data_IF_653384393232
#
_entry.id   IF_653384393232
#
_cell.length_a   1.000
_cell.length_b   1.000
_cell.length_c   1.000
_cell.angle_alpha   90.00
_cell.angle_beta   90.00
_cell.angle_gamma   90.00
#
_symmetry.space_group_name_H-M   'P 1'
#
loop_
_entity.id
_entity.type
_entity.pdbx_description
1 polymer ?
#
# COMPACT_ATOMS: atom_id res chain seq x y z
N UNK A 1 63.49 -16.87 14.06
CA UNK A 1 63.36 -16.42 15.38
C UNK A 1 62.88 -15.12 15.65
N UNK A 2 61.42 -14.73 15.77
CA UNK A 2 61.03 -13.62 15.74
C UNK A 2 59.69 -13.72 16.98
N UNK A 3 59.99 -12.77 18.08
CA UNK A 3 59.06 -12.71 18.97
C UNK A 3 57.49 -12.74 18.68
N UNK A 4 56.76 -13.07 18.66
CA UNK A 4 55.30 -12.57 19.23
C UNK A 4 54.78 -12.16 20.04
N UNK A 5 54.90 -10.74 20.24
CA UNK A 5 54.06 -10.33 21.29
C UNK A 5 52.45 -10.84 21.24
N UNK A 6 52.38 -11.14 22.56
CA UNK A 6 50.64 -11.09 23.14
C UNK A 6 50.39 -9.72 23.33
N UNK A 7 49.36 -9.22 22.79
CA UNK A 7 48.13 -7.82 23.43
C UNK A 7 46.92 -8.82 24.09
N UNK A 8 47.30 -8.63 25.14
CA UNK A 8 45.40 -8.39 25.98
C UNK A 8 44.72 -7.92 25.81
N UNK A 9 43.39 -7.87 25.42
CA UNK A 9 42.31 -7.19 24.85
C UNK A 9 41.44 -7.05 26.32
N UNK A 10 41.45 -6.20 26.62
CA UNK A 10 40.39 -5.62 27.58
C UNK A 10 39.39 -5.95 27.39
N UNK A 11 38.49 -6.23 28.59
CA UNK A 11 36.55 -6.57 28.23
C UNK A 11 36.24 -5.00 28.81
N UNK A 12 36.03 -4.24 28.09
CA UNK A 12 34.33 -3.41 28.26
C UNK A 12 33.48 -3.87 28.56
N UNK A 13 33.27 -3.41 29.59
CA UNK A 13 31.88 -4.18 30.45
C UNK A 13 30.86 -2.96 29.66
N UNK A 14 29.77 -3.00 28.67
CA UNK A 14 29.42 -2.11 28.01
C UNK A 14 27.96 -2.23 28.91
N UNK A 15 27.56 -1.07 29.52
CA UNK A 15 26.48 -0.59 30.33
C UNK A 15 25.47 -0.41 29.69
N UNK A 16 24.05 -1.81 29.48
CA UNK A 16 23.04 -1.48 28.71
C UNK A 16 22.16 -0.86 29.88
N UNK A 17 21.99 0.70 28.75
CA UNK A 17 21.29 1.34 29.28
C UNK A 17 19.98 1.22 28.77
N UNK A 18 18.76 0.65 29.30
CA UNK A 18 17.43 0.42 28.98
C UNK A 18 17.00 1.61 29.37
N UNK A 19 17.29 2.53 27.90
CA UNK A 19 16.08 3.69 27.24
C UNK A 19 14.50 3.20 27.20
N UNK A 20 14.06 3.56 28.44
CA UNK A 20 12.67 2.75 28.75
C UNK A 20 12.27 4.03 27.31
N UNK A 21 11.35 3.24 26.44
CA UNK A 21 10.31 3.72 25.64
C UNK A 21 9.50 3.69 26.51
N UNK A 22 9.33 5.20 27.04
CA UNK A 22 7.80 5.46 27.55
C UNK A 22 6.23 5.10 26.54
N UNK A 23 6.25 3.86 26.44
CA UNK A 23 5.26 3.83 25.63
C UNK A 23 3.73 5.10 25.65
N UNK A 24 3.83 5.81 24.33
CA UNK A 24 3.26 6.74 24.26
C UNK A 24 1.75 5.69 24.49
N UNK A 25 0.99 6.82 25.31
CA UNK A 25 -0.57 6.58 25.35
C UNK A 25 -1.46 5.84 24.28
N UNK A 26 -1.28 5.12 23.50
CA UNK A 26 -2.29 4.23 22.68
C UNK A 26 -3.36 4.76 23.12
N UNK A 27 -4.05 5.66 21.75
CA UNK A 27 -5.44 5.83 22.96
C UNK A 27 -6.41 4.79 21.89
N UNK A 28 -6.35 3.69 22.74
CA UNK A 28 -7.28 3.00 22.72
C UNK A 28 -8.93 3.85 23.17
N UNK A 29 -9.05 3.84 21.82
CA UNK A 29 -10.89 4.42 21.91
C UNK A 29 -11.47 3.42 22.29
N UNK A 30 -11.93 3.62 23.70
CA UNK A 30 -12.66 2.81 23.92
C UNK A 30 -14.16 3.13 23.39
N UNK A 31 -14.68 1.62 22.56
CA UNK A 31 -15.44 2.11 22.16
C UNK A 31 -17.06 2.22 22.80
N UNK A 32 -17.40 3.52 22.87
CA UNK A 32 -18.78 4.18 22.91
C UNK A 32 -19.84 3.47 22.84
N UNK A 33 -20.19 2.22 23.25
CA UNK A 33 -21.45 1.65 23.10
C UNK A 33 -22.60 2.14 23.82
N UNK A 34 -23.26 2.33 22.84
CA UNK A 34 -24.89 2.89 22.94
C UNK A 34 -25.31 2.16 24.42
N UNK A 35 -26.35 2.31 25.09
CA UNK A 35 -26.88 1.67 25.91
C UNK A 35 -27.60 0.59 25.67
N UNK A 36 -28.01 0.68 24.06
CA UNK A 36 -29.25 -0.74 23.56
C UNK A 36 -27.65 -1.58 22.89
N UNK A 37 -26.69 -1.61 23.37
CA UNK A 37 -25.41 -2.58 23.05
C UNK A 37 -25.23 -2.19 21.31
N UNK A 38 -25.32 -0.76 20.44
CA UNK A 38 -24.82 -0.44 19.36
C UNK A 38 -23.33 -0.18 19.36
N UNK A 39 -22.57 -0.61 18.29
CA UNK A 39 -21.31 0.61 18.07
C UNK A 39 -21.68 1.79 17.91
N UNK A 40 -21.34 2.92 19.02
CA UNK A 40 -21.77 3.77 18.68
C UNK A 40 -20.88 4.85 17.76
N UNK A 41 -19.26 4.64 17.60
CA UNK A 41 -18.71 5.68 17.49
C UNK A 41 -18.57 5.52 15.37
N UNK A 42 -18.58 6.61 15.11
CA UNK A 42 -18.92 6.96 13.59
C UNK A 42 -17.33 6.05 12.97
N UNK A 43 -17.54 5.13 12.16
CA UNK A 43 -15.99 5.04 11.29
C UNK A 43 -16.52 4.88 9.91
N UNK A 44 -15.07 4.01 8.86
CA UNK A 44 -15.35 4.08 7.96
C UNK A 44 -15.50 2.29 7.96
N UNK A 45 -16.14 2.22 6.84
CA UNK A 45 -16.36 1.04 6.02
C UNK A 45 -15.74 0.80 4.64
N UNK A 46 -15.74 -0.37 3.76
CA UNK A 46 -14.87 -0.34 2.84
C UNK A 46 -15.54 -1.97 2.38
N UNK A 47 -15.83 -1.50 0.83
CA UNK A 47 -16.61 -2.28 0.07
C UNK A 47 -15.89 -2.60 -1.44
N UNK A 48 -16.59 -3.57 -2.36
CA UNK A 48 -16.29 -3.91 -3.65
C UNK A 48 -14.50 -3.60 -3.87
N UNK A 49 -13.92 -4.21 -3.00
CA UNK A 49 -12.40 -4.28 -2.80
C UNK A 49 -11.76 -4.88 -4.17
N UNK A 50 -11.54 -4.24 -4.97
CA UNK A 50 -10.85 -5.13 -6.44
C UNK A 50 -9.65 -4.83 -6.26
N UNK A 51 -8.82 -5.92 -7.57
CA UNK A 51 -7.09 -5.18 -7.88
C UNK A 51 -7.11 -4.69 -9.21
N UNK A 52 -6.51 -3.64 -9.27
CA UNK A 52 -6.39 -2.58 -10.39
C UNK A 52 -5.18 -2.52 -10.69
N UNK A 53 -4.43 -2.16 -12.06
CA UNK A 53 -3.01 -2.15 -12.39
C UNK A 53 -3.06 -0.64 -13.07
N UNK A 54 -1.96 -0.26 -12.39
CA UNK A 54 -1.49 1.16 -12.99
C UNK A 54 -0.33 1.31 -13.62
N UNK A 55 -0.52 1.90 -15.01
CA UNK A 55 0.82 2.04 -15.59
C UNK A 55 1.71 2.99 -15.60
N UNK A 56 2.60 2.79 -14.61
CA UNK A 56 3.71 4.18 -14.89
C UNK A 56 4.60 4.82 -16.07
N UNK A 57 4.46 3.88 -16.95
CA UNK A 57 4.92 4.56 -17.82
C UNK A 57 4.36 3.43 -19.20
N UNK A 58 4.67 3.99 -20.64
CA UNK A 58 3.66 3.61 -21.68
C UNK A 58 4.03 2.18 -21.70
N UNK A 59 2.94 1.73 -22.09
CA UNK A 59 3.53 0.39 -22.97
C UNK A 59 3.81 0.07 -23.97
N UNK A 60 4.43 -1.31 -24.15
CA UNK A 60 4.93 -1.65 -25.75
C UNK A 60 4.57 -2.52 -26.58
N UNK A 61 4.24 -2.23 -27.88
CA UNK A 61 3.75 -2.70 -28.69
C UNK A 61 4.55 -3.96 -29.18
N UNK A 62 4.50 -5.11 -29.52
CA UNK A 62 5.00 -6.71 -30.25
C UNK A 62 4.23 -6.82 -31.29
N UNK A 63 4.14 -7.84 -32.28
CA UNK A 63 3.19 -8.77 -32.92
C UNK A 63 3.81 -10.35 -32.35
N UNK A 64 3.30 -10.90 -33.21
CA UNK A 64 3.26 -12.26 -32.74
C UNK A 64 5.01 -13.04 -32.88
N UNK A 65 5.58 -13.68 -32.06
CA UNK A 65 6.85 -14.60 -32.15
C UNK A 65 7.83 -13.48 -31.75
N UNK A 66 7.75 -11.89 -31.54
CA UNK A 66 8.90 -11.10 -31.30
C UNK A 66 8.51 -10.83 -29.82
N UNK A 67 9.63 -10.74 -29.79
CA UNK A 67 9.94 -10.51 -27.70
C UNK A 67 10.37 -8.63 -28.09
N UNK A 68 9.40 -8.18 -26.66
CA UNK A 68 9.20 -6.95 -27.13
C UNK A 68 9.60 -6.82 -25.00
N UNK A 69 10.50 -5.53 -24.75
CA UNK A 69 11.09 -5.38 -23.37
C UNK A 69 10.35 -3.87 -22.63
N UNK A 70 10.15 -3.99 -21.69
CA UNK A 70 10.10 -2.73 -20.87
C UNK A 70 10.96 -2.24 -19.99
N UNK A 71 11.31 -0.61 -19.47
CA UNK A 71 12.02 -0.29 -18.08
C UNK A 71 11.20 0.28 -17.38
N UNK A 72 10.57 0.02 -16.03
CA UNK A 72 10.26 0.89 -15.37
C UNK A 72 11.43 1.97 -14.72
N UNK A 73 11.48 2.85 -14.58
CA UNK A 73 12.54 3.60 -14.57
C UNK A 73 12.88 4.21 -13.28
N UNK A 74 14.20 4.47 -11.95
CA UNK A 74 13.92 4.73 -10.85
C UNK A 74 13.77 6.39 -10.87
N UNK A 75 12.54 6.36 -9.37
CA UNK A 75 12.35 7.77 -9.32
C UNK A 75 10.87 8.11 -10.23
N UNK A 76 10.33 7.33 -10.81
CA UNK A 76 8.91 7.06 -10.55
C UNK A 76 8.08 6.91 -9.62
N UNK A 77 6.48 7.28 -9.52
CA UNK A 77 5.94 7.51 -8.46
C UNK A 77 4.21 6.92 -8.84
N UNK A 78 4.12 6.22 -8.04
CA UNK A 78 2.25 5.74 -7.91
C UNK A 78 1.96 6.60 -6.55
N UNK A 79 1.03 7.35 -7.03
CA UNK A 79 -0.04 7.99 -6.03
C UNK A 79 -1.20 7.50 -5.41
N UNK A 80 -1.99 7.06 -4.29
CA UNK A 80 -3.02 6.80 -4.16
C UNK A 80 -3.85 7.79 -4.44
N UNK A 81 -5.46 7.70 -4.81
CA UNK A 81 -6.38 8.89 -5.20
C UNK A 81 -7.40 8.22 -3.98
N UNK A 82 -8.32 9.52 -3.54
CA UNK A 82 -9.82 9.26 -2.80
C UNK A 82 -10.56 10.40 -3.45
N UNK A 83 -11.74 9.87 -3.16
CA UNK A 83 -12.69 10.96 -3.82
C UNK A 83 -14.05 11.39 -3.04
N UNK A 84 -14.73 11.73 -2.61
CA UNK A 84 -15.89 12.09 -2.33
C UNK A 84 -15.36 12.52 -0.96
N UNK A 85 -14.44 13.09 -0.58
CA UNK A 85 -14.01 13.80 0.58
C UNK A 85 -13.08 15.26 0.51
N UNK A 86 -12.49 15.89 1.63
CA UNK A 86 -12.23 16.95 1.42
C UNK A 86 -10.21 16.19 1.71
N UNK A 87 -9.59 17.07 1.88
CA UNK A 87 -8.50 16.72 1.42
C UNK A 87 -7.58 16.09 3.08
N UNK A 88 -8.24 16.94 4.33
CA UNK A 88 -8.37 16.44 5.47
C UNK A 88 -8.58 15.07 5.89
N UNK A 89 -9.47 14.60 5.25
CA UNK A 89 -10.13 13.32 5.34
C UNK A 89 -9.40 12.53 4.88
N UNK A 90 -8.54 12.41 3.97
CA UNK A 90 -7.64 11.29 2.67
C UNK A 90 -7.00 10.47 3.92
N UNK A 91 -6.26 11.02 4.79
CA UNK A 91 -5.36 10.74 5.72
C UNK A 91 -6.37 9.40 6.36
N UNK A 92 -7.30 9.64 7.12
CA UNK A 92 -8.19 9.04 8.13
C UNK A 92 -8.53 7.91 7.20
N UNK A 93 -8.86 8.15 6.34
CA UNK A 93 -9.36 6.86 4.63
C UNK A 93 -7.99 6.32 4.64
N UNK A 94 -7.25 6.52 4.46
CA UNK A 94 -6.20 5.92 3.73
C UNK A 94 -5.74 5.05 5.23
N UNK A 95 -5.63 5.34 7.07
CA UNK A 95 -5.01 4.31 7.73
C UNK A 95 -6.30 3.49 8.09
N UNK A 96 -7.71 3.83 7.56
CA UNK A 96 -9.02 3.00 8.05
C UNK A 96 -8.42 1.79 6.71
N UNK A 97 -8.16 2.26 5.68
CA UNK A 97 -8.00 1.17 4.65
C UNK A 97 -6.79 0.03 4.76
N UNK A 98 -6.06 0.80 5.46
CA UNK A 98 -4.30 -0.19 5.50
C UNK A 98 -4.78 -0.67 6.96
N UNK A 99 -5.71 -0.22 7.56
CA UNK A 99 -5.86 -1.43 8.61
C UNK A 99 -7.08 -2.60 7.96
N UNK A 100 -8.07 -2.03 7.65
CA UNK A 100 -9.18 -2.96 7.22
C UNK A 100 -8.76 -3.68 6.40
N UNK A 101 -8.27 -3.15 5.45
CA UNK A 101 -8.79 -4.15 4.10
C UNK A 101 -6.85 -4.55 3.71
N UNK A 102 -5.89 -3.87 3.48
CA UNK A 102 -4.78 -4.54 3.61
C UNK A 102 -3.41 -3.48 3.89
N UNK A 103 -2.69 -4.13 4.71
CA UNK A 103 -1.49 -3.46 5.84
C UNK A 103 -0.73 -3.20 5.04
N UNK A 104 -0.52 -3.54 3.65
CA UNK A 104 0.64 -3.44 2.46
C UNK A 104 0.29 -1.87 1.45
N UNK A 105 -0.79 -1.62 1.95
CA UNK A 105 -1.78 -0.31 1.13
C UNK A 105 -0.57 0.79 1.39
N UNK A 106 -0.39 1.57 0.51
CA UNK A 106 0.78 2.75 0.72
C UNK A 106 0.29 4.07 0.12
N UNK A 107 0.16 4.72 0.76
CA UNK A 107 -0.17 6.77 0.02
C UNK A 107 0.20 6.84 -1.28
N UNK A 108 1.68 6.42 -1.46
CA UNK A 108 2.19 6.80 -2.56
C UNK A 108 3.86 5.43 -2.63
N UNK A 109 3.73 4.80 -4.03
CA UNK A 109 4.95 4.35 -3.80
C UNK A 109 5.92 4.92 -4.83
N UNK A 110 7.44 4.54 -4.67
CA UNK A 110 8.72 5.36 -5.49
C UNK A 110 9.49 4.07 -5.90
N UNK A 111 9.84 4.22 -7.18
CA UNK A 111 10.83 3.28 -7.53
C UNK A 111 12.42 3.71 -6.84
N UNK A 112 12.90 2.61 -6.34
CA UNK A 112 14.30 2.81 -6.09
C UNK A 112 15.49 2.74 -6.77
N UNK A 113 15.03 1.63 -7.46
CA UNK A 113 16.08 1.15 -9.07
C UNK A 113 15.41 1.34 -9.99
N UNK A 114 15.74 0.98 -10.99
CA UNK A 114 15.46 0.65 -12.52
C UNK A 114 15.17 -0.71 -12.68
N UNK A 115 13.49 -0.73 -13.09
CA UNK A 115 13.10 -2.71 -13.23
C UNK A 115 13.26 -2.36 -14.57
N UNK A 116 13.60 -3.59 -14.95
CA UNK A 116 13.12 -4.92 -16.25
C UNK A 116 12.60 -5.92 -16.20
N UNK A 117 11.63 -6.11 -17.53
CA UNK A 117 10.80 -7.00 -17.85
C UNK A 117 10.59 -7.19 -19.33
N UNK A 118 10.35 -8.37 -20.00
CA UNK A 118 10.43 -8.86 -21.43
C UNK A 118 9.28 -9.72 -21.19
N UNK A 119 9.02 -9.75 -22.82
CA UNK A 119 7.70 -11.00 -22.62
C UNK A 119 8.28 -11.09 -24.27
N UNK A 120 7.84 -12.50 -24.84
CA UNK A 120 7.57 -13.00 -26.17
C UNK A 120 6.17 -12.82 -26.41
N UNK A 121 5.22 -12.23 -27.26
CA UNK A 121 4.56 -12.34 -27.98
C UNK A 121 3.91 -13.48 -28.24
N UNK A 122 3.51 -14.34 -28.11
CA UNK A 122 2.51 -15.59 -28.62
C UNK A 122 2.24 -15.51 -29.99
N UNK A 123 2.67 -16.55 -30.27
CA UNK A 123 2.37 -17.08 -31.67
C UNK A 123 0.62 -17.11 -32.32
N UNK A 124 0.00 -17.61 -31.20
CA UNK A 124 -1.58 -16.93 -31.15
C UNK A 124 -2.25 -15.76 -31.42
N UNK A 125 -1.13 -14.73 -30.79
CA UNK A 125 -1.69 -13.13 -30.57
C UNK A 125 -1.24 -12.12 -31.52
N UNK A 126 -2.19 -11.62 -32.23
CA UNK A 126 -1.52 -10.80 -33.06
C UNK A 126 -0.60 -9.65 -33.19
N UNK A 127 -1.05 -9.14 -32.51
CA UNK A 127 -0.83 -7.84 -31.62
C UNK A 127 -0.81 -7.78 -29.86
N UNK A 128 0.32 -7.74 -28.93
CA UNK A 128 0.47 -7.51 -27.93
C UNK A 128 0.95 -6.51 -27.40
N UNK A 129 0.25 -6.14 -26.44
CA UNK A 129 1.31 -5.22 -25.21
C UNK A 129 1.85 -5.69 -23.98
N UNK A 130 2.93 -5.34 -23.46
CA UNK A 130 3.54 -5.36 -22.35
C UNK A 130 3.73 -3.95 -21.38
N UNK A 131 2.94 -4.30 -20.26
CA UNK A 131 3.16 -3.42 -19.53
C UNK A 131 3.60 -3.03 -18.16
N UNK A 132 4.37 -2.19 -17.77
CA UNK A 132 4.79 -1.89 -16.33
C UNK A 132 4.48 -0.83 -15.83
N UNK A 133 4.40 -1.29 -14.24
CA UNK A 133 3.66 -0.01 -13.35
C UNK A 133 3.19 -0.89 -11.79
N UNK A 134 2.73 -0.36 -11.78
CA UNK A 134 1.70 -0.97 -9.88
C UNK A 134 0.62 -1.69 -9.92
N UNK A 135 0.91 -2.45 -9.12
CA UNK A 135 -0.57 -2.66 -8.48
C UNK A 135 -1.16 -1.87 -7.13
N UNK A 136 -2.84 -1.74 -7.36
CA UNK A 136 -3.34 -1.18 -6.96
C UNK A 136 -4.67 -1.27 -6.35
N UNK A 137 -5.22 -1.59 -5.15
CA UNK A 137 -6.45 -1.23 -4.74
C UNK A 137 -7.94 -0.56 -4.87
N UNK A 138 -8.24 -0.88 -5.81
CA UNK A 138 -9.85 0.27 -5.63
C UNK A 138 -10.55 -0.13 -4.85
N UNK A 139 -11.49 0.21 -4.22
CA UNK A 139 -12.40 0.27 -3.19
C UNK A 139 -13.46 1.41 -2.96
N UNK A 140 -14.80 0.82 -1.88
CA UNK A 140 -15.68 2.17 -2.18
C UNK A 140 -15.27 2.50 -0.97
N UNK A 141 -15.17 3.63 -0.49
CA UNK A 141 -15.93 3.97 1.00
C UNK A 141 -17.10 4.50 1.68
N UNK A 142 -17.05 4.13 3.01
CA UNK A 142 -18.39 5.05 3.66
C UNK A 142 -17.77 5.09 4.76
N UNK A 143 -18.82 6.45 5.48
CA UNK A 143 -18.41 6.87 6.74
C UNK A 143 -19.74 7.26 7.26
N UNK A 144 -19.73 6.24 8.10
CA UNK A 144 -21.13 6.84 8.95
C UNK A 144 -21.34 6.33 10.60
N UNK A 145 -22.45 6.38 11.02
CA UNK A 145 -22.82 6.00 12.62
C UNK A 145 -24.12 4.93 12.77
N UNK A 146 -23.98 4.77 13.91
CA UNK A 146 -25.44 3.73 14.21
C UNK A 146 -26.01 4.81 14.94
N UNK A 147 -27.74 4.35 15.11
CA UNK A 147 -28.45 5.24 15.48
C UNK A 147 -29.21 4.76 16.43
N UNK A 148 -29.66 5.27 18.12
CA UNK A 148 -30.01 4.47 18.80
C UNK A 148 -30.91 3.04 18.75
N UNK A 149 -31.26 3.11 17.48
CA UNK A 149 -31.67 1.50 17.24
C UNK A 149 -31.45 1.16 15.87
N UNK A 150 -29.92 1.24 16.39
CA UNK A 150 -28.90 0.21 15.41
C UNK A 150 -29.31 0.34 14.25
N UNK A 151 -29.74 1.10 13.58
CA UNK A 151 -29.36 0.97 12.03
C UNK A 151 -28.31 2.40 11.44
N UNK A 152 -27.86 1.71 11.01
CA UNK A 152 -26.09 2.15 10.37
C UNK A 152 -26.53 3.31 9.44
N UNK A 153 -26.28 4.16 9.17
CA UNK A 153 -26.70 5.71 8.74
C UNK A 153 -25.06 6.26 7.73
N UNK A 154 -25.55 6.26 6.79
CA UNK A 154 -23.63 6.88 5.65
C UNK A 154 -24.09 7.95 5.79
N UNK A 155 -23.09 9.11 6.12
CA UNK A 155 -23.00 10.38 6.01
C UNK A 155 -22.57 10.78 4.84
N UNK A 156 -21.41 10.27 4.70
CA UNK A 156 -20.33 10.79 3.51
C UNK A 156 -20.42 8.95 2.61
N UNK A 157 -19.78 9.25 1.16
CA UNK A 157 -19.17 7.46 0.79
C UNK A 157 -18.35 8.37 -0.70
N UNK A 158 -17.14 7.67 -1.15
CA UNK A 158 -16.70 8.20 -2.34
C UNK A 158 -15.84 6.33 -2.68
N UNK A 159 -14.92 6.58 -3.53
CA UNK A 159 -14.12 5.53 -3.97
C UNK A 159 -12.60 6.36 -3.45
N UNK A 160 -12.04 4.77 -3.18
CA UNK A 160 -10.00 4.96 -3.19
C UNK A 160 -9.17 3.99 -3.57
N UNK A 161 -8.18 4.63 -3.94
CA UNK A 161 -7.39 3.67 -4.82
C UNK A 161 -6.03 3.71 -4.21
N UNK A 162 -5.48 2.43 -3.81
CA UNK A 162 -3.26 2.81 -2.96
C UNK A 162 -3.29 1.94 -3.31
N UNK A 163 -1.78 2.41 -3.76
CA UNK A 163 -0.88 0.95 -4.61
C UNK A 163 -0.05 0.32 -3.47
N UNK A 164 -0.25 -1.10 -3.59
CA UNK A 164 0.42 -1.69 -2.60
C UNK A 164 1.70 -2.42 -2.75
N UNK A 165 2.01 -2.45 -4.54
CA UNK A 165 3.49 -2.99 -4.72
C UNK A 165 3.80 -2.71 -6.29
N UNK A 166 5.18 -2.59 -6.35
CA UNK A 166 6.01 -1.52 -7.46
C UNK A 166 7.16 -3.04 -7.17
N UNK A 167 7.64 -3.57 -8.77
CA UNK A 167 7.10 -2.96 -9.73
C UNK A 167 6.20 -4.36 -10.18
N UNK A 168 5.60 -4.20 -11.06
CA UNK A 168 4.08 -4.86 -11.59
C UNK A 168 4.45 -4.89 -13.01
N UNK A 169 4.48 -5.75 -13.80
CA UNK A 169 4.81 -6.04 -15.69
C UNK A 169 3.71 -7.15 -15.63
N UNK A 170 2.82 -6.61 -16.80
CA UNK A 170 1.88 -7.63 -17.71
C UNK A 170 1.14 -7.39 -18.78
N UNK A 171 0.80 -8.36 -19.47
CA UNK A 171 0.67 -7.99 -20.88
C UNK A 171 -0.81 -7.90 -21.46
N UNK A 172 -0.97 -7.80 -22.25
CA UNK A 172 -2.36 -7.61 -23.14
C UNK A 172 -2.52 -7.97 -24.25
N UNK A 173 -3.60 -8.22 -24.97
CA UNK A 173 -3.59 -8.84 -26.53
C UNK A 173 -5.13 -8.29 -27.01
#
# INVERSE_FOLDING_TARGET
MRNVKRAAAAVGTSALMLVGVAGLPGNAFAATVHPNGCPADPGYSFSAVTHTYHDMVSSVEGTRDTTIGIALLRGRTVTGTVTGTVTTEESAIFASAKESVSLSLAKAITTSVTYSGTWKVPHSTKVGYLHAGADEKHMKWTYGSYNGACKYHVSRHGTATFPYHVPTFWHTS
#
